data_IF_595251166195
#
_entry.id   IF_595251166195
#
_cell.length_a   1.000
_cell.length_b   1.000
_cell.length_c   1.000
_cell.angle_alpha   90.00
_cell.angle_beta   90.00
_cell.angle_gamma   90.00
#
_symmetry.space_group_name_H-M   'P 1'
#
loop_
_entity.id
_entity.type
_entity.pdbx_description
1 polymer ?
#
# COMPACT_ATOMS: atom_id res chain seq x y z
N UNK A 1 -23.02 47.60 14.78
CA UNK A 1 -21.98 46.88 15.50
C UNK A 1 -21.63 46.03 14.01
N UNK A 2 -21.01 45.99 13.56
CA UNK A 2 -20.33 44.84 12.71
C UNK A 2 -20.11 43.75 12.94
N UNK A 3 -20.61 42.84 12.94
CA UNK A 3 -20.32 41.08 13.75
C UNK A 3 -20.42 40.36 12.66
N UNK A 4 -19.46 38.88 12.71
CA UNK A 4 -19.69 38.11 12.09
C UNK A 4 -20.67 37.28 11.47
N UNK A 5 -21.53 36.89 12.25
CA UNK A 5 -23.06 36.83 12.06
C UNK A 5 -23.73 37.94 11.28
N UNK A 6 -23.86 39.28 10.70
CA UNK A 6 -24.36 39.81 9.67
C UNK A 6 -23.68 39.52 8.44
N UNK A 7 -22.52 38.98 8.06
CA UNK A 7 -22.35 38.79 7.01
C UNK A 7 -22.60 37.83 5.81
N UNK A 8 -23.22 38.04 5.07
CA UNK A 8 -23.94 37.03 4.24
C UNK A 8 -23.69 35.25 4.91
N UNK A 9 -23.65 34.26 4.74
CA UNK A 9 -23.57 32.91 4.29
C UNK A 9 -22.03 32.55 3.34
N UNK A 10 -22.46 33.02 1.61
CA UNK A 10 -21.30 32.82 0.96
C UNK A 10 -20.37 33.88 1.40
N UNK A 11 -20.38 34.89 1.76
CA UNK A 11 -19.28 35.60 2.47
C UNK A 11 -18.16 34.73 3.54
N UNK A 12 -19.21 33.91 4.65
CA UNK A 12 -18.63 33.64 5.92
C UNK A 12 -17.84 31.91 5.17
N UNK A 13 -18.44 31.48 4.24
CA UNK A 13 -18.15 29.98 3.80
C UNK A 13 -16.31 30.42 2.91
N UNK A 14 -16.42 31.46 2.09
CA UNK A 14 -14.96 32.33 1.61
C UNK A 14 -14.16 32.38 2.39
N UNK A 15 -14.21 33.07 3.23
CA UNK A 15 -13.49 33.03 4.45
C UNK A 15 -13.01 32.20 5.42
N UNK A 16 -14.21 31.15 5.84
CA UNK A 16 -13.71 30.15 6.29
C UNK A 16 -12.77 29.08 5.33
N UNK A 17 -12.87 28.90 3.92
CA UNK A 17 -12.69 28.46 3.06
C UNK A 17 -11.13 29.00 2.77
N UNK A 18 -10.77 30.20 2.84
CA UNK A 18 -9.86 30.78 3.20
C UNK A 18 -9.04 30.30 3.97
N UNK A 19 -9.43 30.49 5.17
CA UNK A 19 -8.65 29.80 6.45
C UNK A 19 -8.09 28.58 6.91
N UNK A 20 -9.17 28.08 6.12
CA UNK A 20 -9.00 26.30 5.65
C UNK A 20 -7.59 26.33 5.00
N UNK A 21 -7.11 26.95 4.18
CA UNK A 21 -5.55 26.71 3.34
C UNK A 21 -4.24 27.23 4.06
N UNK A 22 -4.64 27.94 5.09
CA UNK A 22 -3.53 28.19 6.25
C UNK A 22 -3.13 26.67 7.19
N UNK A 23 -1.88 26.85 7.85
CA UNK A 23 -1.32 26.13 8.59
C UNK A 23 -1.66 26.22 10.01
N UNK A 24 -1.92 25.88 11.18
CA UNK A 24 -1.86 26.09 12.29
C UNK A 24 -3.26 27.29 12.83
N UNK A 25 -4.74 26.18 11.75
CA UNK A 25 -6.10 26.86 12.31
C UNK A 25 -6.59 26.44 13.71
N UNK A 26 -6.18 25.28 14.30
CA UNK A 26 -6.41 24.82 15.54
C UNK A 26 -7.20 25.88 16.58
N UNK A 27 -6.40 26.73 16.58
CA UNK A 27 -6.73 27.66 17.85
C UNK A 27 -8.32 28.31 17.60
N UNK A 28 -8.23 28.59 16.26
CA UNK A 28 -9.21 29.54 15.82
C UNK A 28 -10.72 28.42 15.68
N UNK A 29 -10.91 27.27 16.34
CA UNK A 29 -11.83 26.51 16.37
C UNK A 29 -12.83 26.90 17.64
N UNK A 30 -11.92 28.01 18.47
CA UNK A 30 -13.30 28.39 19.92
C UNK A 30 -13.49 29.56 19.77
N UNK A 31 -13.51 30.12 18.34
CA UNK A 31 -13.98 31.24 17.99
C UNK A 31 -15.25 31.58 17.64
N UNK A 32 -16.41 30.39 17.26
CA UNK A 32 -17.69 29.85 17.23
C UNK A 32 -18.02 28.88 17.09
N UNK A 33 -19.37 28.02 17.10
CA UNK A 33 -19.78 26.65 16.54
C UNK A 33 -19.36 26.44 15.37
N UNK A 34 -19.62 27.19 14.56
CA UNK A 34 -19.43 27.70 12.57
C UNK A 34 -18.28 27.35 12.79
N UNK A 35 -17.21 28.15 13.30
CA UNK A 35 -15.53 27.96 13.11
C UNK A 35 -15.18 26.56 13.02
N UNK A 36 -15.38 26.02 14.69
CA UNK A 36 -15.46 24.93 15.49
C UNK A 36 -15.97 23.59 14.23
N UNK A 37 -17.08 23.50 13.77
CA UNK A 37 -17.32 22.75 12.50
C UNK A 37 -16.65 22.48 11.61
N UNK A 38 -15.87 23.78 11.08
CA UNK A 38 -14.98 24.13 9.27
C UNK A 38 -13.71 23.87 9.62
N UNK A 39 -13.31 23.83 11.22
CA UNK A 39 -11.81 23.76 11.71
C UNK A 39 -11.71 22.36 12.18
N UNK A 40 -12.48 21.63 12.25
CA UNK A 40 -12.58 20.24 13.00
C UNK A 40 -12.72 19.73 11.94
N UNK A 41 -13.43 19.80 11.37
CA UNK A 41 -13.66 18.98 9.98
C UNK A 41 -12.34 18.88 8.80
N UNK A 42 -11.39 20.00 8.96
CA UNK A 42 -9.93 20.02 8.26
C UNK A 42 -9.54 18.91 9.22
N UNK A 43 -9.04 19.58 10.40
CA UNK A 43 -8.29 18.49 11.45
C UNK A 43 -8.25 17.41 11.58
N UNK A 44 -9.79 17.01 11.98
CA UNK A 44 -9.57 15.26 11.51
C UNK A 44 -10.16 15.06 10.63
N UNK A 45 -10.47 15.52 9.45
CA UNK A 45 -10.65 14.79 8.09
C UNK A 45 -9.39 13.92 7.50
N UNK A 46 -8.36 14.17 7.75
CA UNK A 46 -7.06 14.11 7.79
C UNK A 46 -5.95 13.43 8.98
N UNK A 47 -5.53 12.54 9.47
CA UNK A 47 -4.98 12.17 10.57
C UNK A 47 -3.61 11.80 10.14
N UNK A 48 -2.16 12.11 10.42
CA UNK A 48 -0.96 11.52 10.33
C UNK A 48 -0.51 11.62 11.65
N UNK A 49 0.27 9.90 11.75
CA UNK A 49 0.06 9.85 13.37
C UNK A 49 1.53 9.09 13.36
N UNK A 50 2.28 9.14 14.64
CA UNK A 50 3.21 8.33 14.98
C UNK A 50 2.74 7.32 15.89
N UNK A 51 3.36 5.97 15.64
CA UNK A 51 2.65 4.82 17.22
C UNK A 51 2.61 5.71 18.19
N UNK A 52 3.17 6.79 19.01
CA UNK A 52 3.10 7.40 20.06
C UNK A 52 2.02 8.16 20.20
N UNK A 53 1.64 8.74 19.02
CA UNK A 53 0.02 9.48 18.87
C UNK A 53 -1.33 8.65 19.33
N UNK A 54 -1.13 7.28 19.18
CA UNK A 54 -2.20 6.38 19.13
C UNK A 54 -3.10 6.13 20.10
N UNK A 55 -2.22 6.89 21.63
CA UNK A 55 -3.22 7.12 23.13
C UNK A 55 -4.08 8.36 22.55
N UNK A 56 -3.47 9.23 21.94
CA UNK A 56 -4.48 10.89 21.53
C UNK A 56 -5.85 10.39 20.71
N UNK A 57 -5.58 9.33 19.35
CA UNK A 57 -6.25 8.96 18.95
C UNK A 57 -7.72 8.21 19.70
N UNK A 58 -6.87 7.16 20.77
CA UNK A 58 -8.00 6.72 21.48
C UNK A 58 -9.09 7.70 22.27
N UNK A 59 -9.03 8.77 22.76
CA UNK A 59 -9.01 10.02 23.38
C UNK A 59 -10.07 10.48 22.37
N UNK A 60 -9.98 10.10 21.57
CA UNK A 60 -11.08 11.45 20.50
C UNK A 60 -12.81 11.13 20.33
N UNK A 61 -13.46 12.25 21.02
CA UNK A 61 -14.93 12.43 21.00
C UNK A 61 -15.14 10.98 19.70
N UNK A 62 -16.68 10.66 20.25
CA UNK A 62 -17.34 10.35 19.08
C UNK A 62 -18.17 10.99 18.11
N UNK A 63 -17.65 12.71 17.97
CA UNK A 63 -18.03 13.27 17.55
C UNK A 63 -17.11 13.73 16.37
N UNK A 64 -16.13 13.67 17.13
CA UNK A 64 -14.46 13.57 16.12
C UNK A 64 -13.99 12.47 15.52
N UNK A 65 -14.63 11.34 16.22
CA UNK A 65 -14.52 10.16 15.61
C UNK A 65 -15.01 10.46 14.11
N UNK A 66 -16.27 10.86 14.13
CA UNK A 66 -17.36 10.70 12.81
C UNK A 66 -16.60 11.81 11.86
N UNK A 67 -15.69 12.59 12.03
CA UNK A 67 -15.20 13.63 11.17
C UNK A 67 -14.22 12.70 10.66
N UNK A 68 -12.89 11.67 11.37
CA UNK A 68 -11.97 11.22 10.51
C UNK A 68 -12.16 10.46 9.22
N UNK A 69 -11.78 10.98 8.18
CA UNK A 69 -11.87 9.91 6.50
C UNK A 69 -10.77 9.41 6.32
N UNK A 70 -9.56 9.60 7.15
CA UNK A 70 -8.33 9.44 6.39
C UNK A 70 -6.81 9.68 7.58
N UNK A 71 -6.65 8.18 7.82
CA UNK A 71 -5.73 8.27 9.01
C UNK A 71 -4.15 7.29 8.17
N UNK A 72 -3.01 8.19 8.08
CA UNK A 72 -1.75 7.49 7.84
C UNK A 72 -1.24 7.57 9.15
N UNK A 73 -0.56 5.96 9.42
CA UNK A 73 0.48 5.80 10.18
C UNK A 73 1.78 6.04 10.03
N UNK A 74 2.62 6.51 10.56
CA UNK A 74 3.87 6.54 9.90
C UNK A 74 4.86 5.78 11.30
N UNK A 75 5.10 4.58 10.80
CA UNK A 75 5.81 3.80 11.89
C UNK A 75 7.41 3.65 11.80
N UNK A 76 7.49 4.08 13.33
CA UNK A 76 9.21 4.27 12.96
C UNK A 76 9.68 2.98 13.26
N UNK A 77 11.13 2.65 12.73
CA UNK A 77 11.73 1.46 12.87
C UNK A 77 12.88 1.60 13.39
N UNK A 78 13.75 0.15 14.17
CA UNK A 78 15.15 0.87 14.69
C UNK A 78 15.98 1.79 13.81
N UNK A 79 16.65 2.15 14.71
CA UNK A 79 17.99 3.44 14.00
C UNK A 79 19.16 1.69 13.31
N UNK A 80 20.18 2.07 12.98
CA UNK A 80 20.77 1.63 12.80
C UNK A 80 22.77 2.28 12.35
N UNK A 81 23.66 1.85 12.12
CA UNK A 81 24.55 2.14 11.78
C UNK A 81 25.33 1.89 10.43
N UNK A 82 26.28 2.90 9.76
CA UNK A 82 26.18 2.77 8.35
C UNK A 82 27.15 1.47 8.22
N UNK A 83 27.45 0.57 8.90
CA UNK A 83 28.54 -0.74 9.08
C UNK A 83 26.89 -1.74 8.50
N UNK A 84 25.73 -1.72 8.59
CA UNK A 84 24.79 -2.58 8.11
C UNK A 84 24.13 -2.06 6.94
N UNK A 85 24.62 -0.77 5.93
CA UNK A 85 23.82 -0.34 4.86
C UNK A 85 24.30 -1.18 3.47
N UNK A 86 25.43 -1.91 3.81
CA UNK A 86 25.81 -2.93 2.36
C UNK A 86 25.61 -4.28 2.91
N UNK A 87 24.61 -4.69 4.07
CA UNK A 87 24.38 -6.36 4.52
C UNK A 87 23.16 -6.24 4.50
N UNK A 88 22.49 -7.82 4.03
CA UNK A 88 21.53 -7.93 4.29
C UNK A 88 20.68 -7.74 6.04
N UNK A 89 19.62 -7.30 5.92
CA UNK A 89 19.40 -7.04 7.43
C UNK A 89 19.38 -8.31 8.17
N UNK A 90 20.22 -8.70 9.18
CA UNK A 90 19.93 -9.65 10.22
C UNK A 90 18.39 -10.18 11.02
N UNK A 91 18.37 -11.82 10.71
CA UNK A 91 17.31 -11.94 11.45
C UNK A 91 16.78 -11.20 12.78
N UNK A 92 17.54 -10.88 13.68
CA UNK A 92 17.58 -10.52 14.47
C UNK A 92 16.62 -8.60 14.52
N UNK A 93 17.19 -7.81 13.26
CA UNK A 93 16.95 -6.56 13.36
C UNK A 93 15.75 -7.20 12.95
N UNK A 94 15.72 -7.65 12.08
CA UNK A 94 14.06 -8.14 10.94
C UNK A 94 13.20 -8.38 12.38
N UNK A 95 13.26 -9.32 13.30
CA UNK A 95 12.50 -9.83 13.96
C UNK A 95 11.83 -8.75 15.32
N UNK A 96 12.83 -7.72 15.45
CA UNK A 96 12.42 -6.40 16.27
C UNK A 96 12.12 -5.19 15.27
N UNK A 97 12.20 -5.28 14.30
CA UNK A 97 11.40 -4.45 13.27
C UNK A 97 9.79 -4.62 12.85
N UNK A 98 9.94 -5.88 12.65
CA UNK A 98 8.26 -6.66 12.78
C UNK A 98 7.50 -6.59 13.91
N UNK A 99 8.12 -6.56 14.91
CA UNK A 99 7.47 -6.98 16.09
C UNK A 99 7.23 -5.16 16.17
N UNK A 100 8.24 -4.01 16.06
CA UNK A 100 7.24 -2.85 16.26
C UNK A 100 6.13 -2.10 15.32
N UNK A 101 6.06 -2.88 13.75
CA UNK A 101 4.92 -3.00 13.37
C UNK A 101 3.91 -3.34 13.25
N UNK A 102 3.90 -4.62 14.23
CA UNK A 102 3.16 -5.59 14.76
C UNK A 102 2.33 -4.89 15.98
N UNK A 103 2.71 -4.01 16.88
CA UNK A 103 2.68 -3.39 17.70
C UNK A 103 1.35 -2.17 17.45
N UNK A 104 2.44 -1.77 16.58
CA UNK A 104 1.70 -0.26 16.30
C UNK A 104 0.33 -0.09 15.30
N UNK A 105 0.42 -1.06 14.47
CA UNK A 105 -0.83 -1.51 13.65
C UNK A 105 -2.24 -2.48 14.43
N UNK A 106 -1.69 -3.56 15.19
CA UNK A 106 -2.52 -4.11 16.26
C UNK A 106 -2.93 -3.20 17.27
N UNK A 107 -2.26 -2.22 18.01
CA UNK A 107 -2.89 -1.13 18.42
C UNK A 107 -3.73 -0.03 18.16
N UNK A 108 -3.50 -0.01 17.30
CA UNK A 108 -4.58 1.03 15.93
C UNK A 108 -5.53 0.53 15.44
N UNK A 109 -5.50 -0.84 15.11
CA UNK A 109 -6.37 -2.19 14.62
C UNK A 109 -7.47 -1.70 16.07
N UNK A 110 -7.54 -2.47 17.14
CA UNK A 110 -7.54 -1.99 18.36
C UNK A 110 -8.44 -1.18 18.74
N UNK A 111 -8.12 -0.03 18.78
CA UNK A 111 -8.83 1.52 18.77
C UNK A 111 -9.72 1.79 17.66
N UNK A 112 -9.40 1.61 16.54
CA UNK A 112 -11.27 1.57 14.84
C UNK A 112 -12.07 0.86 15.28
N UNK A 113 -12.01 -0.47 15.89
CA UNK A 113 -12.59 -1.30 16.33
C UNK A 113 -13.53 -0.81 17.06
N UNK A 114 -13.32 -0.42 18.36
CA UNK A 114 -14.02 0.56 19.02
C UNK A 114 -15.08 1.71 18.80
N UNK A 115 -14.65 2.04 17.60
CA UNK A 115 -15.17 3.79 16.67
C UNK A 115 -16.69 3.08 16.21
N UNK A 116 -17.77 3.97 16.45
CA UNK A 116 -18.96 4.06 15.80
C UNK A 116 -19.13 4.90 14.91
N UNK A 117 -18.59 4.50 13.56
CA UNK A 117 -18.37 4.86 12.57
C UNK A 117 -19.84 5.06 11.57
N UNK A 118 -20.16 6.64 11.41
CA UNK A 118 -21.69 6.46 11.09
C UNK A 118 -21.29 6.54 9.66
N UNK A 119 -21.12 5.33 8.67
CA UNK A 119 -21.29 5.10 7.23
C UNK A 119 -20.03 5.60 6.49
N UNK A 120 -19.47 6.36 6.82
CA UNK A 120 -18.46 7.36 5.45
C UNK A 120 -17.46 6.47 5.00
N UNK A 121 -17.24 5.47 5.34
CA UNK A 121 -15.95 4.65 5.17
C UNK A 121 -14.69 5.32 5.46
N UNK A 122 -13.53 4.75 6.54
CA UNK A 122 -12.58 5.01 6.66
C UNK A 122 -11.32 4.41 5.79
N UNK A 123 -10.35 5.34 5.35
CA UNK A 123 -9.21 5.08 5.05
C UNK A 123 -7.78 5.11 5.79
N UNK A 124 -7.43 4.00 5.21
CA UNK A 124 -6.02 3.55 6.38
C UNK A 124 -4.88 3.61 5.06
N UNK A 125 -3.71 4.33 6.03
CA UNK A 125 -2.36 4.37 4.82
C UNK A 125 -1.49 4.23 5.99
N UNK A 126 -0.65 3.49 5.66
CA UNK A 126 0.50 2.28 6.74
C UNK A 126 1.59 2.46 6.12
N UNK A 127 2.82 3.46 7.00
CA UNK A 127 4.11 3.30 6.04
C UNK A 127 4.89 2.96 7.11
N UNK A 128 6.21 2.62 6.84
CA UNK A 128 6.92 2.27 7.97
C UNK A 128 8.51 2.96 7.57
N UNK A 129 9.36 3.27 8.44
CA UNK A 129 10.76 4.09 7.80
C UNK A 129 11.74 4.21 9.29
N UNK A 130 13.12 3.80 8.28
CA UNK A 130 14.38 3.53 9.88
C UNK A 130 14.66 5.29 9.78
N UNK A 131 14.63 6.13 11.02
CA UNK A 131 15.19 7.42 11.01
C UNK A 131 16.68 7.60 10.60
N UNK A 132 17.53 6.64 10.05
CA UNK A 132 19.31 6.32 9.86
C UNK A 132 18.87 6.52 8.38
N UNK A 133 17.40 6.14 7.96
CA UNK A 133 18.10 5.85 6.54
C UNK A 133 17.98 7.60 5.73
N UNK A 134 17.41 8.45 6.40
CA UNK A 134 17.43 10.10 6.09
C UNK A 134 18.65 10.00 6.27
N UNK A 135 19.98 9.48 7.33
CA UNK A 135 20.80 9.66 7.79
C UNK A 135 22.25 9.60 6.63
N UNK A 136 21.89 8.20 6.48
CA UNK A 136 22.62 7.29 5.42
C UNK A 136 22.86 7.77 3.81
N UNK A 137 21.25 8.45 3.71
CA UNK A 137 21.23 8.58 2.10
C UNK A 137 22.49 9.77 2.04
N UNK A 138 22.32 10.97 2.92
CA UNK A 138 23.17 12.15 2.35
C UNK A 138 24.22 11.49 2.32
N UNK A 139 25.27 10.78 3.39
CA UNK A 139 26.56 10.78 3.49
C UNK A 139 26.98 9.77 2.08
N UNK A 140 26.52 8.95 1.46
CA UNK A 140 27.05 8.20 0.88
C UNK A 140 26.45 6.94 -0.58
N UNK A 141 25.36 7.76 -0.48
CA UNK A 141 24.33 7.33 -1.48
C UNK A 141 23.72 5.44 -1.08
N UNK A 142 23.66 5.13 0.23
CA UNK A 142 23.81 4.28 0.56
C UNK A 142 22.58 3.92 1.74
N UNK A 143 21.07 2.92 1.55
CA UNK A 143 20.24 3.01 2.51
C UNK A 143 20.93 1.66 2.98
N UNK A 144 20.59 0.90 4.13
CA UNK A 144 20.28 -0.43 4.38
C UNK A 144 19.19 -1.39 4.20
N UNK A 145 19.07 -2.33 3.83
CA UNK A 145 18.00 -3.34 3.69
C UNK A 145 16.99 -3.17 5.27
N UNK A 146 15.84 -2.37 5.30
CA UNK A 146 15.46 -2.57 6.43
C UNK A 146 13.91 -2.72 6.14
N UNK A 147 13.10 -3.90 6.37
CA UNK A 147 12.01 -4.09 6.00
C UNK A 147 12.16 -5.46 4.84
N UNK A 148 12.64 -6.52 5.18
CA UNK A 148 12.52 -7.69 4.68
C UNK A 148 11.20 -8.74 4.90
N UNK A 149 10.80 -8.32 6.21
CA UNK A 149 9.58 -9.26 6.43
C UNK A 149 8.03 -9.13 7.11
N UNK A 150 7.34 -7.76 6.47
CA UNK A 150 6.17 -8.09 7.08
C UNK A 150 5.09 -9.33 6.79
N UNK A 151 5.22 -10.10 5.93
CA UNK A 151 4.78 -11.33 5.26
C UNK A 151 4.78 -12.76 6.40
N UNK A 152 6.07 -12.66 6.73
CA UNK A 152 6.27 -14.37 7.78
C UNK A 152 6.09 -14.05 9.11
N UNK A 153 5.79 -12.98 9.34
CA UNK A 153 5.29 -12.90 10.94
C UNK A 153 3.57 -13.19 10.87
N UNK A 154 2.97 -12.75 10.10
CA UNK A 154 2.01 -12.90 10.16
C UNK A 154 1.01 -14.22 10.06
N UNK A 155 1.11 -14.63 11.55
CA UNK A 155 0.33 -16.26 11.77
C UNK A 155 -1.29 -16.07 11.15
N UNK A 156 -1.84 -16.21 10.42
CA UNK A 156 -3.25 -16.05 10.27
C UNK A 156 -4.15 -17.58 10.25
N UNK A 157 -3.98 -18.40 10.90
CA UNK A 157 -4.49 -19.54 11.14
C UNK A 157 -4.93 -20.80 10.80
N UNK A 158 -3.86 -21.41 9.80
CA UNK A 158 -3.77 -22.64 9.15
C UNK A 158 -2.29 -23.09 9.17
N UNK A 159 -2.13 -23.88 9.98
CA UNK A 159 -1.05 -24.53 9.83
C UNK A 159 -0.80 -25.99 8.84
N UNK A 160 -0.19 -25.71 7.80
CA UNK A 160 1.06 -26.71 7.64
C UNK A 160 2.20 -25.88 6.79
N UNK A 161 3.24 -26.71 7.20
CA UNK A 161 4.90 -26.35 6.44
C UNK A 161 4.61 -26.74 5.15
N UNK A 162 4.97 -25.98 4.11
CA UNK A 162 5.24 -26.94 2.83
C UNK A 162 6.31 -26.39 2.82
N UNK A 163 7.95 -26.67 2.40
CA UNK A 163 8.98 -26.84 2.04
C UNK A 163 9.39 -25.98 1.14
N UNK A 164 10.33 -24.85 1.08
CA UNK A 164 11.52 -24.78 0.49
C UNK A 164 12.76 -25.54 1.20
N UNK A 165 13.60 -25.98 -0.03
CA UNK A 165 14.74 -26.81 0.37
C UNK A 165 16.24 -26.14 1.59
N UNK A 166 15.81 -25.32 2.86
CA UNK A 166 16.86 -24.88 3.79
C UNK A 166 16.43 -24.89 4.95
N UNK A 167 16.00 -26.27 5.78
CA UNK A 167 15.83 -26.98 6.51
C UNK A 167 17.27 -27.56 7.19
N UNK A 168 17.61 -26.50 8.15
CA UNK A 168 18.31 -27.11 8.95
C UNK A 168 18.93 -26.11 10.29
N UNK A 169 18.72 -24.85 10.24
CA UNK A 169 18.91 -23.39 10.69
C UNK A 169 17.52 -23.37 11.68
N UNK A 170 16.15 -24.15 11.29
CA UNK A 170 15.08 -23.22 11.61
C UNK A 170 14.17 -24.01 12.85
N UNK A 171 15.17 -25.19 13.17
CA UNK A 171 14.94 -25.95 14.23
C UNK A 171 15.32 -25.86 15.55
N UNK A 172 16.50 -24.45 15.56
CA UNK A 172 16.75 -24.25 16.42
C UNK A 172 16.82 -23.11 17.07
N UNK A 173 15.38 -22.31 16.37
CA UNK A 173 14.51 -21.34 16.84
C UNK A 173 13.85 -21.41 17.86
N UNK A 174 14.52 -20.57 19.16
CA UNK A 174 13.34 -20.62 20.62
C UNK A 174 12.42 -20.50 19.99
N UNK A 175 11.02 -21.20 21.09
CA UNK A 175 9.65 -21.41 20.92
C UNK A 175 8.93 -20.11 21.33
N UNK A 176 9.35 -19.01 21.69
CA UNK A 176 9.35 -17.59 21.03
C UNK A 176 9.11 -16.89 19.87
N UNK A 177 9.39 -17.72 18.96
CA UNK A 177 9.29 -17.29 17.73
C UNK A 177 7.93 -17.87 16.79
N UNK A 178 6.69 -18.33 17.63
CA UNK A 178 5.66 -18.58 17.39
C UNK A 178 4.71 -17.58 17.24
N UNK A 179 4.99 -16.62 18.26
CA UNK A 179 3.88 -15.56 19.17
C UNK A 179 4.20 -14.31 18.64
N UNK A 180 4.48 -13.77 17.82
CA UNK A 180 4.89 -12.04 17.57
C UNK A 180 3.84 -11.90 16.43
N UNK A 181 2.54 -12.74 15.92
CA UNK A 181 2.13 -12.29 14.43
C UNK A 181 1.09 -11.24 14.75
N UNK A 182 1.12 -10.45 13.47
CA UNK A 182 0.51 -9.41 13.21
C UNK A 182 -1.27 -9.91 13.04
N UNK A 183 -1.85 -9.65 13.54
CA UNK A 183 -3.40 -9.75 14.17
C UNK A 183 -4.21 -9.20 13.06
N UNK A 184 -3.86 -9.13 11.89
CA UNK A 184 -4.94 -8.93 10.54
C UNK A 184 -6.48 -8.69 10.59
N UNK A 185 -6.43 -10.59 11.95
CA UNK A 185 -7.80 -10.47 12.62
C UNK A 185 -8.86 -9.41 12.61
N UNK A 186 -8.33 -8.16 13.17
CA UNK A 186 -8.98 -7.24 13.47
C UNK A 186 -9.14 -6.01 12.48
N UNK A 187 -9.25 -6.08 11.24
CA UNK A 187 -9.64 -4.78 10.51
C UNK A 187 -11.00 -4.74 11.16
N UNK A 188 -11.63 -3.67 11.88
CA UNK A 188 -12.82 -2.98 11.82
C UNK A 188 -13.67 -3.36 10.21
N UNK A 189 -15.43 -4.27 10.73
CA UNK A 189 -16.04 -3.73 9.48
C UNK A 189 -16.38 -2.25 9.12
N UNK A 190 -15.94 -1.25 9.71
CA UNK A 190 -16.45 0.50 9.67
C UNK A 190 -15.21 0.29 8.66
N UNK A 191 -13.75 -0.31 8.37
CA UNK A 191 -12.94 0.24 7.45
C UNK A 191 -13.56 -0.37 5.95
N UNK A 192 -13.53 0.61 5.11
CA UNK A 192 -14.20 0.19 3.75
C UNK A 192 -12.48 0.11 2.71
N UNK A 193 -11.60 1.50 3.08
CA UNK A 193 -10.86 1.78 2.28
C UNK A 193 -9.47 1.07 3.37
N UNK A 194 -8.47 0.79 2.62
CA UNK A 194 -7.28 0.03 3.00
C UNK A 194 -6.10 0.47 2.02
N UNK A 195 -4.98 0.98 2.27
CA UNK A 195 -3.81 1.49 1.56
C UNK A 195 -2.75 0.80 2.13
N UNK A 196 -1.71 0.04 1.56
CA UNK A 196 -0.45 -0.24 2.10
C UNK A 196 0.45 0.18 1.23
N UNK A 197 1.23 0.59 1.79
CA UNK A 197 2.49 0.89 0.82
C UNK A 197 3.53 1.13 1.33
N UNK A 198 5.05 0.06 1.19
CA UNK A 198 5.95 -0.17 1.59
C UNK A 198 7.51 0.63 0.54
N UNK A 199 7.63 1.55 1.02
CA UNK A 199 8.24 2.33 0.37
C UNK A 199 10.08 1.81 0.47
N UNK A 200 10.83 1.73 -0.27
CA UNK A 200 12.18 1.13 -0.68
C UNK A 200 13.22 1.92 -1.25
N UNK A 201 14.61 1.93 -0.82
CA UNK A 201 15.96 2.39 -1.97
C UNK A 201 16.35 1.51 -2.62
N UNK A 202 15.65 1.99 -4.29
CA UNK A 202 16.56 1.23 -5.37
C UNK A 202 17.85 1.32 -5.95
N UNK A 203 18.74 2.24 -5.44
CA UNK A 203 19.86 2.29 -5.94
C UNK A 203 20.75 1.14 -4.80
N UNK A 204 20.08 0.31 -4.26
CA UNK A 204 20.35 -1.09 -3.16
C UNK A 204 20.53 -2.06 -4.77
N UNK A 205 20.26 -2.33 -5.10
CA UNK A 205 20.28 -2.96 -6.32
C UNK A 205 21.56 -2.84 -7.23
N UNK A 206 21.85 -1.85 -7.91
CA UNK A 206 23.20 -1.59 -8.49
C UNK A 206 24.23 -1.61 -7.64
N UNK A 207 24.22 -1.17 -5.92
CA UNK A 207 25.12 -1.82 -5.20
C UNK A 207 25.41 -3.16 -5.15
N UNK A 208 24.82 -3.52 -4.90
CA UNK A 208 25.04 -5.55 -4.54
C UNK A 208 25.32 -5.84 -5.72
N UNK A 209 24.89 -5.57 -7.16
CA UNK A 209 25.15 -6.12 -8.45
C UNK A 209 26.73 -6.06 -8.60
N UNK A 210 27.08 -4.85 -8.13
CA UNK A 210 28.85 -4.15 -8.41
C UNK A 210 29.75 -4.73 -7.25
N UNK A 211 29.12 -5.10 -6.12
CA UNK A 211 29.90 -5.45 -5.07
C UNK A 211 29.62 -6.79 -5.13
N UNK A 212 30.83 -7.75 -5.20
CA UNK A 212 31.57 -9.24 -5.59
C UNK A 212 30.04 -10.15 -4.45
N UNK A 213 29.15 -10.00 -4.84
CA UNK A 213 28.55 -11.06 -3.70
C UNK A 213 28.98 -13.17 -4.79
N UNK A 214 29.00 -13.59 -2.96
CA UNK A 214 29.72 -15.08 -3.01
C UNK A 214 28.90 -16.02 -4.34
N UNK A 215 27.62 -15.67 -4.49
CA UNK A 215 26.40 -16.48 -5.56
C UNK A 215 25.60 -16.02 -6.19
N UNK A 216 25.44 -16.21 -7.34
CA UNK A 216 24.40 -15.41 -8.45
C UNK A 216 23.02 -15.59 -7.79
N UNK A 217 22.75 -17.20 -7.20
CA UNK A 217 21.73 -17.52 -6.67
C UNK A 217 21.42 -16.50 -5.17
N UNK A 218 22.51 -15.50 -4.86
CA UNK A 218 21.84 -14.87 -3.56
C UNK A 218 22.09 -13.46 -3.50
N UNK A 219 22.18 -13.30 -5.01
CA UNK A 219 22.18 -11.87 -5.48
C UNK A 219 20.36 -11.85 -5.17
N UNK A 220 19.49 -10.50 -3.65
CA UNK A 220 18.86 -10.68 -3.18
C UNK A 220 17.44 -10.49 -4.75
N UNK A 221 16.78 -11.51 -5.16
CA UNK A 221 15.86 -11.18 -6.02
C UNK A 221 15.17 -9.20 -5.98
N UNK A 222 15.68 -8.61 -6.66
CA UNK A 222 14.79 -6.92 -6.48
C UNK A 222 13.71 -6.85 -5.46
N UNK A 223 14.07 -6.56 -4.36
CA UNK A 223 13.14 -6.30 -3.29
C UNK A 223 12.52 -7.27 -2.82
N UNK A 224 12.26 -7.83 -1.67
CA UNK A 224 11.64 -8.31 -0.92
C UNK A 224 11.37 -10.04 -1.30
N UNK A 225 11.54 -10.77 -0.33
CA UNK A 225 10.89 -11.98 -0.40
C UNK A 225 9.30 -11.62 -0.59
N UNK A 226 8.60 -11.83 -0.96
CA UNK A 226 7.34 -12.42 -0.48
C UNK A 226 6.77 -13.23 0.05
N UNK A 227 5.54 -13.81 0.66
CA UNK A 227 5.71 -15.27 0.40
C UNK A 227 4.04 -15.64 0.71
N UNK A 228 3.61 -16.44 0.46
CA UNK A 228 2.05 -17.27 0.09
C UNK A 228 0.97 -16.68 1.35
N UNK A 229 1.33 -17.39 2.46
CA UNK A 229 0.66 -17.05 3.50
C UNK A 229 0.15 -15.59 3.30
N UNK A 230 1.26 -14.84 3.24
CA UNK A 230 0.85 -12.68 2.97
C UNK A 230 -0.41 -12.51 2.01
N UNK A 231 -0.53 -13.16 1.19
CA UNK A 231 -0.90 -13.29 -0.29
C UNK A 231 -2.53 -13.52 0.20
N UNK A 232 -2.68 -14.76 0.81
CA UNK A 232 -3.64 -15.33 1.27
C UNK A 232 -4.37 -14.67 1.86
N UNK A 233 -4.19 -14.18 3.22
CA UNK A 233 -4.45 -13.32 4.14
C UNK A 233 -5.31 -12.18 3.70
N UNK A 234 -4.44 -11.02 2.45
CA UNK A 234 -5.17 -9.68 2.35
C UNK A 234 -6.03 -10.45 1.06
N UNK A 235 -6.33 -11.52 0.78
CA UNK A 235 -6.90 -12.12 -0.44
C UNK A 235 -8.37 -12.37 0.09
N UNK A 236 -8.09 -12.85 1.31
CA UNK A 236 -9.34 -13.38 2.23
C UNK A 236 -9.93 -11.73 2.84
N UNK A 237 -9.10 -10.87 3.41
CA UNK A 237 -9.57 -9.39 4.18
C UNK A 237 -10.32 -8.58 3.08
N UNK A 238 -9.20 -9.02 1.81
CA UNK A 238 -10.37 -7.38 0.93
C UNK A 238 -11.56 -7.81 0.74
N UNK A 239 -11.82 -9.28 0.69
CA UNK A 239 -13.59 -9.42 0.51
C UNK A 239 -14.79 -8.60 1.32
N UNK A 240 -14.25 -7.62 2.25
CA UNK A 240 -14.88 -6.92 3.01
C UNK A 240 -15.05 -5.40 2.93
N UNK A 241 -13.85 -5.23 1.75
CA UNK A 241 -13.85 -3.71 1.63
C UNK A 241 -14.18 -3.33 0.49
N UNK A 242 -13.98 -1.96 0.16
CA UNK A 242 -14.78 -1.14 -0.77
C UNK A 242 -13.28 -0.77 -1.74
N UNK A 243 -12.73 -0.71 -1.46
CA UNK A 243 -11.11 -0.37 -1.72
C UNK A 243 -10.01 -1.00 -1.05
N UNK A 244 -9.26 -1.86 -2.17
CA UNK A 244 -8.04 -2.60 -1.33
C UNK A 244 -6.49 -1.98 -2.34
N UNK A 245 -5.60 -1.41 -1.63
CA UNK A 245 -4.18 -1.08 -2.47
C UNK A 245 -2.70 -1.61 -1.23
N UNK A 246 -2.39 -2.65 -2.08
CA UNK A 246 -0.90 -2.99 -1.36
C UNK A 246 -0.05 -2.62 -2.24
N UNK A 247 0.92 -2.23 -1.79
CA UNK A 247 2.36 -2.09 -2.73
C UNK A 247 3.46 -2.54 -1.84
N UNK A 248 4.25 -3.23 -2.60
CA UNK A 248 5.42 -4.34 -2.58
C UNK A 248 5.80 -4.73 -1.27
N UNK A 249 4.52 -4.85 -0.56
CA UNK A 249 4.26 -5.89 0.30
C UNK A 249 3.65 -7.23 0.30
N UNK A 250 2.84 -7.38 -1.00
CA UNK A 250 2.44 -8.43 -1.53
C UNK A 250 2.21 -8.36 -3.01
N UNK A 251 2.98 -10.07 -3.50
CA UNK A 251 2.76 -10.12 -4.99
C UNK A 251 1.27 -10.69 -5.29
N UNK A 252 0.96 -10.16 -6.58
CA UNK A 252 -0.34 -10.40 -6.90
C UNK A 252 -0.20 -12.00 -7.17
N UNK A 253 0.58 -12.65 -7.69
CA UNK A 253 0.59 -14.19 -8.14
C UNK A 253 0.02 -14.44 -6.42
N UNK A 254 0.69 -14.37 -5.60
CA UNK A 254 0.53 -15.16 -4.14
C UNK A 254 -1.14 -14.70 -3.64
N UNK A 255 -2.05 -13.55 -4.12
CA UNK A 255 -3.12 -12.83 -3.88
C UNK A 255 -4.03 -13.87 -4.54
N UNK A 256 -3.71 -14.24 -5.72
CA UNK A 256 -4.56 -14.70 -6.47
C UNK A 256 -4.78 -16.29 -6.57
N UNK A 257 -3.40 -16.76 -6.45
CA UNK A 257 -3.48 -18.17 -6.51
C UNK A 257 -3.74 -18.84 -4.79
N UNK A 258 -4.53 -17.69 -4.04
CA UNK A 258 -5.00 -18.25 -2.67
C UNK A 258 -7.00 -18.14 -2.72
N UNK A 259 -6.72 -17.74 -3.89
CA UNK A 259 -8.28 -17.27 -4.34
C UNK A 259 -9.26 -18.42 -4.18
N UNK A 260 -10.02 -18.56 -3.72
CA UNK A 260 -11.00 -19.70 -3.87
C UNK A 260 -12.19 -19.81 -4.40
N UNK A 261 -13.16 -20.87 -5.34
CA UNK A 261 -14.05 -20.60 -6.64
C UNK A 261 -15.08 -20.33 -5.55
N UNK A 262 -15.01 -20.39 -4.20
CA UNK A 262 -16.49 -20.02 -3.35
C UNK A 262 -16.36 -18.35 -3.27
N UNK A 263 -15.62 -18.02 -3.32
CA UNK A 263 -15.14 -16.17 -2.79
C UNK A 263 -15.99 -15.17 -3.57
N UNK A 264 -15.99 -14.52 -3.07
CA UNK A 264 -16.69 -13.31 -3.51
C UNK A 264 -16.22 -12.00 -2.93
N UNK A 265 -16.39 -10.72 -3.55
CA UNK A 265 -16.18 -9.60 -3.21
C UNK A 265 -17.06 -8.45 -3.68
N UNK A 266 -18.60 -8.55 -2.71
CA UNK A 266 -19.51 -8.06 -3.00
C UNK A 266 -19.76 -6.27 -2.96
N UNK A 267 -18.10 -5.92 -2.72
CA UNK A 267 -18.52 -4.46 -2.56
C UNK A 267 -17.24 -3.98 -2.89
N UNK A 268 -16.30 -4.60 -3.25
CA UNK A 268 -15.02 -4.39 -3.57
C UNK A 268 -14.47 -3.62 -5.44
N UNK A 269 -14.95 -2.00 -4.92
CA UNK A 269 -14.67 -1.35 -6.18
C UNK A 269 -13.72 -1.20 -6.78
N UNK A 270 -12.12 -0.83 -5.83
CA UNK A 270 -11.07 -0.79 -6.60
C UNK A 270 -10.39 -1.62 -5.81
N UNK A 271 -9.21 -2.44 -6.98
CA UNK A 271 -8.12 -3.13 -6.40
C UNK A 271 -6.52 -2.95 -6.82
N UNK A 272 -5.42 -2.58 -6.38
CA UNK A 272 -4.30 -2.41 -6.40
C UNK A 272 -3.27 -3.12 -6.13
N UNK A 273 -2.44 -4.25 -7.10
CA UNK A 273 -1.68 -4.78 -6.36
C UNK A 273 -0.14 -4.60 -7.04
N UNK A 274 0.70 -4.92 -6.29
CA UNK A 274 2.05 -4.97 -7.40
C UNK A 274 2.63 -6.37 -7.47
N UNK A 275 3.14 -6.92 -8.24
CA UNK A 275 3.84 -8.23 -8.71
C UNK A 275 4.92 -8.09 -9.51
N UNK A 276 6.21 -8.84 -8.71
CA UNK A 276 7.48 -8.77 -9.37
C UNK A 276 7.93 -9.49 -10.84
N UNK A 277 6.71 -10.87 -10.60
CA UNK A 277 6.60 -10.90 -11.94
C UNK A 277 6.22 -10.76 -13.57
N UNK A 278 5.61 -9.15 -12.56
CA UNK A 278 5.09 -8.38 -14.11
C UNK A 278 6.88 -7.74 -14.83
N UNK A 279 7.88 -8.60 -15.24
CA UNK A 279 8.75 -8.57 -15.92
C UNK A 279 8.95 -8.99 -17.53
N UNK A 280 9.70 -7.81 -18.30
CA UNK A 280 9.66 -7.93 -19.38
C UNK A 280 10.24 -9.00 -19.84
N UNK A 281 11.12 -9.61 -19.76
CA UNK A 281 12.21 -10.75 -20.10
C UNK A 281 10.94 -12.55 -19.78
N UNK A 282 10.00 -12.09 -18.72
CA UNK A 282 8.96 -13.10 -18.70
C UNK A 282 8.34 -13.18 -19.28
N UNK A 283 7.41 -13.02 -19.99
CA UNK A 283 6.03 -12.99 -20.18
C UNK A 283 4.76 -13.68 -19.55
N UNK A 284 5.34 -15.40 -19.61
CA UNK A 284 4.30 -16.03 -19.08
C UNK A 284 3.83 -16.02 -17.39
N UNK A 285 4.56 -15.58 -16.51
CA UNK A 285 3.92 -14.94 -15.20
C UNK A 285 3.34 -13.63 -15.82
N UNK A 286 3.13 -13.03 -16.15
CA UNK A 286 2.45 -12.30 -16.63
C UNK A 286 0.92 -12.79 -17.20
N UNK A 287 0.94 -13.77 -17.91
CA UNK A 287 0.00 -14.14 -18.79
C UNK A 287 -0.99 -14.48 -17.30
N UNK A 288 -0.39 -15.63 -16.66
CA UNK A 288 -1.06 -16.56 -15.78
C UNK A 288 -1.57 -15.52 -14.61
N UNK A 289 -1.09 -14.43 -14.08
CA UNK A 289 -1.53 -13.49 -13.06
C UNK A 289 -2.92 -12.62 -13.76
N UNK A 290 -2.58 -12.33 -14.73
CA UNK A 290 -4.31 -11.58 -15.20
C UNK A 290 -5.12 -12.18 -15.93
N UNK A 291 -4.48 -13.80 -16.24
CA UNK A 291 -5.62 -14.63 -16.15
C UNK A 291 -6.57 -14.87 -15.17
N UNK A 292 -5.63 -15.07 -13.39
CA UNK A 292 -6.04 -15.42 -12.47
C UNK A 292 -6.90 -14.36 -12.17
N UNK A 293 -6.32 -12.81 -12.25
CA UNK A 293 -6.72 -11.78 -12.19
C UNK A 293 -8.52 -11.61 -12.44
N UNK A 294 -8.54 -12.07 -14.16
CA UNK A 294 -9.97 -11.92 -14.97
C UNK A 294 -10.79 -12.96 -13.87
N UNK A 295 -10.34 -14.34 -13.51
CA UNK A 295 -11.07 -15.11 -13.32
C UNK A 295 -11.77 -14.57 -11.65
N UNK A 296 -10.70 -13.86 -10.78
CA UNK A 296 -11.10 -13.31 -9.59
C UNK A 296 -12.34 -11.98 -9.87
N UNK A 297 -12.13 -11.30 -10.92
CA UNK A 297 -13.13 -10.53 -11.43
C UNK A 297 -14.45 -10.48 -11.37
N UNK A 298 -15.15 -11.69 -11.93
CA UNK A 298 -15.88 -12.95 -12.62
C UNK A 298 -16.45 -13.13 -11.02
N UNK A 299 -16.38 -12.24 -9.81
CA UNK A 299 -16.55 -12.78 -8.45
C UNK A 299 -16.84 -11.30 -7.66
N UNK A 300 -16.52 -10.44 -8.24
CA UNK A 300 -16.39 -9.06 -7.76
C UNK A 300 -17.42 -7.81 -9.05
N UNK A 301 -18.97 -8.01 -8.42
CA UNK A 301 -19.88 -7.18 -8.97
C UNK A 301 -19.94 -5.72 -8.93
N UNK A 302 -18.90 -4.69 -8.39
CA UNK A 302 -18.51 -3.60 -8.23
C UNK A 302 -17.52 -3.33 -8.74
N UNK A 303 -16.82 -4.11 -9.58
CA UNK A 303 -15.36 -3.77 -9.42
C UNK A 303 -15.22 -2.38 -10.44
N UNK A 304 -15.15 -1.81 -9.92
CA UNK A 304 -14.47 -0.01 -11.12
C UNK A 304 -13.57 -0.15 -11.73
N UNK A 305 -12.06 -0.98 -11.03
CA UNK A 305 -10.51 -0.58 -11.35
C UNK A 305 -10.08 -1.78 -10.94
N UNK A 306 -9.17 -2.27 -11.68
CA UNK A 306 -8.27 -3.19 -11.18
C UNK A 306 -6.97 -2.48 -11.79
N UNK A 307 -5.63 -2.68 -10.50
CA UNK A 307 -4.78 -2.54 -11.89
C UNK A 307 -3.44 -3.55 -10.68
N UNK A 308 -2.70 -4.01 -11.88
CA UNK A 308 -1.92 -4.70 -11.67
C UNK A 308 -0.37 -4.09 -12.12
N UNK A 309 0.22 -3.64 -11.15
CA UNK A 309 1.26 -3.15 -11.81
C UNK A 309 3.19 -3.88 -11.10
N UNK A 310 4.02 -3.16 -11.71
CA UNK A 310 5.24 -3.22 -11.16
C UNK A 310 6.17 -2.15 -11.63
N UNK A 311 6.95 -1.37 -10.74
CA UNK A 311 7.96 -0.35 -10.90
C UNK A 311 9.66 -0.59 -9.91
N UNK A 312 10.57 -0.04 -10.97
CA UNK A 312 11.82 -0.12 -10.61
C UNK A 312 12.40 1.13 -11.19
N UNK A 313 13.50 1.33 -11.56
CA UNK A 313 14.51 2.19 -11.85
C UNK A 313 14.90 1.30 -13.62
N UNK A 314 14.10 2.01 -14.34
CA UNK A 314 14.44 1.77 -15.68
C UNK A 314 13.47 0.70 -16.49
N UNK A 315 12.65 0.17 -15.33
CA UNK A 315 11.49 -0.24 -15.77
C UNK A 315 10.04 0.02 -14.99
N UNK A 316 9.18 0.05 -15.97
CA UNK A 316 7.37 0.19 -15.57
C UNK A 316 6.43 -0.72 -15.89
N UNK A 317 5.57 -1.11 -15.62
CA UNK A 317 4.58 -1.53 -16.47
C UNK A 317 3.04 -1.68 -15.04
N UNK A 318 1.85 -1.35 -16.00
CA UNK A 318 0.57 -1.76 -15.28
C UNK A 318 -0.26 -1.93 -16.46
N UNK A 319 -0.97 -2.93 -15.75
CA UNK A 319 -2.40 -3.74 -16.08
C UNK A 319 -3.74 -3.01 -15.61
N UNK A 320 -4.32 -2.11 -16.42
CA UNK A 320 -5.33 -1.77 -15.53
C UNK A 320 -6.81 -2.19 -16.54
N UNK A 321 -7.74 -2.54 -15.88
CA UNK A 321 -8.98 -2.80 -15.99
C UNK A 321 -10.37 -1.43 -15.55
N UNK A 322 -11.00 -1.30 -16.79
CA UNK A 322 -11.80 0.02 -16.54
C UNK A 322 -13.43 -0.14 -16.66
N UNK A 323 -13.93 -0.39 -15.11
CA UNK A 323 -15.55 -0.76 -16.22
C UNK A 323 -16.16 0.44 -16.49
N UNK A 324 -16.12 1.42 -16.77
CA UNK A 324 -17.19 2.75 -17.15
C UNK A 324 -16.68 2.70 -18.98
N UNK A 325 -14.81 2.37 -19.23
CA UNK A 325 -14.61 2.27 -20.78
C UNK A 325 -14.77 0.63 -21.04
N UNK A 326 -15.22 -0.18 -20.18
CA UNK A 326 -15.23 -1.13 -20.65
C UNK A 326 -14.22 -2.02 -21.12
N UNK A 327 -12.71 -1.29 -20.46
CA UNK A 327 -11.45 -1.47 -20.81
C UNK A 327 -10.28 -2.20 -20.37
N UNK A 328 -9.58 -3.29 -21.01
CA UNK A 328 -7.84 -3.49 -20.55
C UNK A 328 -6.98 -2.76 -20.86
N UNK A 329 -6.36 -1.77 -20.26
CA UNK A 329 -4.60 -1.29 -21.08
C UNK A 329 -3.44 -1.81 -20.55
N UNK A 330 -2.72 -2.03 -21.26
CA UNK A 330 -1.07 -1.56 -21.07
C UNK A 330 -0.11 -0.72 -20.98
N UNK A 331 0.04 -0.72 -20.20
CA UNK A 331 0.77 0.80 -19.58
C UNK A 331 2.63 0.57 -19.38
N UNK A 332 3.29 0.96 -19.81
CA UNK A 332 4.47 0.51 -19.71
C UNK A 332 5.89 1.28 -20.37
N UNK A 333 7.28 0.58 -20.20
CA UNK A 333 8.39 1.27 -20.45
C UNK A 333 8.52 0.44 -21.82
N UNK A 334 7.86 -0.53 -22.13
CA UNK A 334 7.97 -1.77 -23.57
C UNK A 334 7.04 -2.03 -23.74
N UNK A 335 6.91 -2.14 -25.17
CA UNK A 335 5.29 -2.92 -25.92
C UNK A 335 5.52 -3.91 -25.55
N UNK A 336 4.90 -4.59 -25.09
CA UNK A 336 4.08 -5.60 -24.86
C UNK A 336 2.51 -5.97 -25.30
N UNK A 337 2.50 -6.77 -25.77
CA UNK A 337 0.74 -7.09 -26.55
C UNK A 337 0.28 -8.33 -25.75
N UNK A 338 -0.95 -8.04 -24.95
CA UNK A 338 -1.68 -8.65 -24.26
C UNK A 338 -2.04 -9.92 -25.00
N UNK A 339 -1.65 -11.42 -24.55
CA UNK A 339 -2.24 -12.98 -25.06
C UNK A 339 -3.72 -12.96 -25.13
N UNK A 340 -3.88 -13.67 -26.38
CA UNK A 340 -5.38 -13.58 -26.80
C UNK A 340 -6.33 -14.15 -25.68
N UNK A 341 -6.06 -15.41 -24.89
CA UNK A 341 -6.58 -15.70 -23.72
C UNK A 341 -6.90 -14.59 -22.60
N UNK A 342 -5.79 -13.67 -22.33
CA UNK A 342 -6.32 -12.56 -22.06
C UNK A 342 -7.16 -11.96 -21.77
N UNK A 343 -7.45 -11.32 -22.93
CA UNK A 343 -8.21 -10.83 -23.42
C UNK A 343 -9.39 -11.84 -23.77
N UNK A 344 -9.50 -12.53 -23.76
CA UNK A 344 -10.97 -13.76 -23.79
C UNK A 344 -11.66 -13.49 -22.51
N UNK A 345 -10.32 -13.52 -21.51
CA UNK A 345 -10.89 -13.89 -20.14
C UNK A 345 -11.36 -12.40 -19.61
N UNK A 346 -11.12 -11.45 -19.89
CA UNK A 346 -11.16 -9.79 -19.14
C UNK A 346 -12.36 -9.69 -20.45
N UNK A 347 -12.83 -9.73 -21.68
CA UNK A 347 -14.18 -10.01 -22.65
C UNK A 347 -15.22 -10.67 -21.64
N UNK A 348 -15.06 -11.60 -20.90
CA UNK A 348 -15.82 -12.37 -20.03
C UNK A 348 -16.25 -11.70 -19.12
N UNK A 349 -15.30 -10.54 -17.96
CA UNK A 349 -15.54 -9.96 -17.39
C UNK A 349 -16.38 -8.74 -17.62
N UNK A 350 -16.07 -7.93 -18.71
CA UNK A 350 -16.62 -7.31 -19.44
C UNK A 350 -18.44 -7.33 -19.73
N UNK A 351 -18.51 -8.64 -20.46
CA UNK A 351 -19.74 -8.99 -20.92
C UNK A 351 -20.86 -8.98 -19.91
N UNK A 352 -20.16 -9.52 -18.62
CA UNK A 352 -20.87 -9.52 -17.36
C UNK A 352 -21.19 -8.11 -16.68
N UNK A 353 -20.39 -7.48 -16.60
CA UNK A 353 -20.83 -6.26 -15.56
C UNK A 353 -20.52 -5.06 -16.32
N UNK A 354 -20.13 -4.56 -17.60
CA UNK A 354 -20.09 -3.30 -18.55
C UNK A 354 -21.15 -3.69 -19.48
N UNK A 355 -21.14 -2.13 -20.07
CA UNK A 355 -22.74 -2.20 -21.39
C UNK A 355 -22.22 -1.22 -21.89
N UNK A 356 -20.82 -1.22 -22.30
CA UNK A 356 -20.13 -0.24 -23.46
C UNK A 356 -19.15 -1.81 -23.99
N UNK A 357 -18.90 -1.90 -25.58
CA UNK A 357 -18.27 -2.21 -26.19
C UNK A 357 -16.93 -2.36 -25.85
N UNK A 358 -16.17 -3.65 -25.35
CA UNK A 358 -15.00 -4.09 -24.99
C UNK A 358 -13.21 -3.86 -26.30
N UNK A 359 -13.05 -2.76 -24.89
CA UNK A 359 -11.43 -2.52 -26.25
C UNK A 359 -10.49 -2.78 -25.21
N UNK A 360 -9.01 -2.98 -25.81
CA UNK A 360 -7.91 -2.96 -25.48
C UNK A 360 -6.65 -2.32 -25.72
N UNK A 361 -6.27 -1.22 -25.08
CA UNK A 361 -5.61 0.19 -24.93
C UNK A 361 -4.30 -0.61 -24.31
N UNK A 362 -3.19 0.25 -25.47
CA UNK A 362 -1.74 0.15 -25.08
C UNK A 362 -0.73 1.48 -25.25
N UNK A 363 -0.31 2.10 -24.20
CA UNK A 363 0.76 3.11 -24.03
C UNK A 363 2.18 2.73 -23.68
N UNK A 364 2.84 3.34 -24.25
CA UNK A 364 4.05 2.93 -24.50
C UNK A 364 4.48 4.26 -23.91
N UNK A 365 5.56 4.21 -22.51
CA UNK A 365 6.29 5.21 -21.63
C UNK A 365 7.19 5.91 -22.32
N UNK A 366 7.60 6.51 -22.63
CA UNK A 366 8.98 7.53 -23.16
C UNK A 366 9.55 7.63 -22.14
N UNK A 367 9.40 8.32 -20.86
CA UNK A 367 10.19 8.72 -19.71
C UNK A 367 10.93 7.57 -19.50
N UNK A 368 12.14 8.36 -18.83
CA UNK A 368 12.70 7.56 -17.95
C UNK A 368 12.37 7.23 -16.41
N UNK A 369 12.35 5.87 -16.32
CA UNK A 369 11.93 5.82 -14.49
C UNK A 369 13.14 5.70 -13.81
N UNK A 370 13.47 6.74 -12.74
CA UNK A 370 14.57 6.92 -12.36
C UNK A 370 14.33 6.07 -10.57
N UNK A 371 13.30 5.71 -10.63
CA UNK A 371 12.67 5.17 -8.87
C UNK A 371 11.37 4.86 -9.22
N UNK A 372 10.91 3.75 -8.56
CA UNK A 372 9.38 3.35 -8.10
C UNK A 372 8.39 4.47 -7.84
N UNK A 373 8.52 6.12 -7.38
CA UNK A 373 8.05 6.57 -7.16
C UNK A 373 7.97 7.75 -8.52
N UNK A 374 8.53 7.46 -9.38
CA UNK A 374 8.40 8.07 -10.80
C UNK A 374 7.74 7.27 -11.79
N UNK A 375 8.15 5.36 -11.35
CA UNK A 375 6.91 4.63 -12.07
C UNK A 375 5.53 4.86 -11.57
N UNK A 376 5.44 5.26 -10.43
CA UNK A 376 3.62 5.52 -9.73
C UNK A 376 3.22 6.68 -10.45
N UNK A 377 4.20 7.66 -10.54
CA UNK A 377 4.07 9.27 -11.57
C UNK A 377 3.22 8.77 -12.95
N UNK A 378 4.18 8.00 -13.56
CA UNK A 378 4.35 7.92 -14.65
C UNK A 378 3.22 7.16 -15.55
N UNK A 379 3.02 5.41 -14.65
CA UNK A 379 2.05 5.18 -14.76
C UNK A 379 0.48 5.39 -14.31
N UNK A 380 0.56 6.66 -13.76
CA UNK A 380 -0.74 7.88 -13.42
C UNK A 380 -1.52 6.67 -12.16
N UNK A 381 -0.65 5.94 -11.23
CA UNK A 381 -1.03 5.08 -10.18
C UNK A 381 -1.67 5.96 -8.99
N UNK A 382 -2.37 6.60 -9.14
CA UNK A 382 -2.63 8.20 -8.22
C UNK A 382 -3.42 7.03 -6.46
N UNK A 383 -4.12 6.02 -6.60
CA UNK A 383 -4.41 5.11 -5.63
C UNK A 383 -3.94 4.10 -5.24
N UNK A 384 -3.13 4.25 -5.41
CA UNK A 384 -1.25 3.82 -4.48
C UNK A 384 -0.91 3.75 -3.72
N UNK A 385 -0.68 5.04 -3.87
CA UNK A 385 0.08 6.29 -2.28
C UNK A 385 -0.58 7.72 -2.69
N UNK A 386 -0.61 8.12 -1.66
CA UNK A 386 -1.41 9.81 -1.24
C UNK A 386 0.12 10.60 -2.15
N UNK A 387 -0.86 11.69 -2.55
CA UNK A 387 0.46 12.37 -3.23
C UNK A 387 1.70 13.50 -2.70
N UNK A 388 1.24 13.30 -1.26
CA UNK A 388 2.53 14.09 -0.34
C UNK A 388 3.48 12.65 -0.28
N UNK A 389 3.17 11.39 0.30
CA UNK A 389 4.23 10.44 0.40
C UNK A 389 4.24 10.37 -0.98
N UNK A 390 3.92 10.40 -1.78
CA UNK A 390 4.69 10.05 -3.50
C UNK A 390 5.46 11.50 -3.95
N UNK A 391 5.12 12.45 -3.25
CA UNK A 391 6.36 13.43 -3.44
C UNK A 391 7.12 13.50 -2.71
N UNK A 392 7.31 13.02 -1.36
CA UNK A 392 8.20 13.02 -0.75
C UNK A 392 9.29 11.74 -1.19
N UNK A 393 8.76 10.26 -1.69
CA UNK A 393 9.53 9.51 -2.46
C UNK A 393 10.43 9.44 -3.89
N UNK A 394 9.76 10.33 -4.61
CA UNK A 394 10.59 11.05 -5.55
C UNK A 394 11.35 11.99 -4.96
N UNK A 395 11.05 12.92 -4.15
CA UNK A 395 12.50 13.71 -3.84
C UNK A 395 13.50 13.15 -3.23
N UNK A 396 13.42 11.86 -2.34
CA UNK A 396 14.60 11.15 -1.77
C UNK A 396 15.08 10.29 -2.69
N UNK A 397 14.51 9.49 -3.68
CA UNK A 397 14.99 9.28 -4.58
C UNK A 397 15.71 10.40 -6.15
N UNK A 398 15.55 11.25 -6.16
CA UNK A 398 16.29 12.23 -6.79
C UNK A 398 17.56 12.67 -6.34
N UNK A 399 17.65 12.64 -4.78
CA UNK A 399 19.19 13.74 -4.46
C UNK A 399 20.20 12.02 -4.90
N UNK A 400 20.31 11.65 -5.55
CA UNK A 400 20.99 10.51 -6.35
C UNK A 400 22.05 10.55 -6.93
#
# INVERSE_FOLDING_TARGET
MSGWSLLPPEVRDIILKFLTHHNNIAPYATVSKEWQSVIEKKNFGRLKLHPSSLDSLQRLTEQQQGLVKHIWLNIELKRYTCRSCRKMESLTSIYANNKIMAEAITRLFFILANWKQNGGGLTLELNAYSPSDSEHCVHRNVACLRLQFITQTMDFGTAHPLMMPYDDHLNQLPSGFRKSSLRFKLLPTSVKRVTIFEDFNENYLEIFQHSQGINSHLNPDRVRITYPGGGAAFAKKSRQLEHFSVAFLVDACHFFDACQPHWRWPHLRSLALTSRMMDKNNPLPIRRILEAAAQSALHMPELETMTLWNGAKGEACAFTWCRQDASISWRGTWDFKLHPSVIKDWKKVAYKYARHEFTVNEELLMQEIRSHGDAIQYLGLHSVVDNVSLWQIRRENNCG
#
